data_IF_396951894435
#
_entry.id   IF_396951894435
#
_cell.length_a   1.000
_cell.length_b   1.000
_cell.length_c   1.000
_cell.angle_alpha   90.00
_cell.angle_beta   90.00
_cell.angle_gamma   90.00
#
_symmetry.space_group_name_H-M   'P 1'
#
loop_
_entity.id
_entity.type
_entity.pdbx_description
1 polymer ?
#
# COMPACT_ATOMS: atom_id res chain seq x y z
N UNK A 1 -8.94 -15.19 -0.54
CA UNK A 1 -8.88 -14.80 0.42
C UNK A 1 -8.44 -13.57 0.88
N UNK A 2 -9.30 -12.69 1.63
CA UNK A 2 -8.72 -11.73 2.21
C UNK A 2 -8.74 -11.47 3.40
N UNK A 3 -7.79 -11.20 4.45
CA UNK A 3 -7.78 -10.99 5.64
C UNK A 3 -7.27 -10.07 6.66
N UNK A 4 -6.89 -9.49 7.38
CA UNK A 4 -6.13 -8.47 8.27
C UNK A 4 -4.67 -8.95 8.02
N UNK A 5 -3.53 -8.82 7.80
CA UNK A 5 -2.28 -8.69 7.96
C UNK A 5 -1.91 -9.33 9.55
N UNK A 6 -1.37 -10.40 9.52
CA UNK A 6 -0.40 -10.81 10.95
C UNK A 6 0.78 -10.60 11.05
N UNK A 7 1.63 -10.68 12.09
CA UNK A 7 3.14 -9.80 12.17
C UNK A 7 3.84 -11.13 11.97
N UNK A 8 3.38 -12.51 11.96
CA UNK A 8 3.91 -13.68 11.01
C UNK A 8 3.44 -13.64 9.96
N UNK A 9 3.34 -12.42 9.05
CA UNK A 9 2.87 -12.34 7.58
C UNK A 9 4.22 -11.47 6.85
N UNK A 10 5.39 -10.91 7.85
CA UNK A 10 5.97 -9.93 7.77
C UNK A 10 7.43 -10.36 6.38
N UNK A 11 7.58 -11.39 6.47
CA UNK A 11 8.94 -12.23 5.18
C UNK A 11 7.56 -12.47 4.02
N UNK A 12 6.84 -12.53 4.18
CA UNK A 12 6.20 -12.97 2.82
C UNK A 12 5.72 -11.99 1.93
N UNK A 13 5.15 -10.85 2.71
CA UNK A 13 5.25 -9.37 1.99
C UNK A 13 6.66 -9.04 1.86
N UNK A 14 7.98 -9.12 2.66
CA UNK A 14 8.95 -8.37 2.06
C UNK A 14 9.70 -8.60 0.53
N UNK A 15 8.52 -10.20 0.56
CA UNK A 15 9.67 -10.69 -0.57
C UNK A 15 8.69 -9.86 -1.70
N UNK A 16 7.22 -9.96 -1.56
CA UNK A 16 6.92 -9.11 -2.70
C UNK A 16 7.27 -7.81 -2.43
N UNK A 17 7.58 -6.73 -1.73
CA UNK A 17 8.04 -5.89 -1.40
C UNK A 17 9.58 -5.46 -2.21
N UNK A 18 10.11 -6.83 -2.10
CA UNK A 18 11.43 -6.31 -3.07
C UNK A 18 10.67 -6.83 -4.57
N UNK A 19 9.93 -7.44 -5.19
CA UNK A 19 9.66 -7.51 -6.49
C UNK A 19 8.81 -6.06 -6.69
N UNK A 20 7.96 -5.25 -5.64
CA UNK A 20 7.49 -3.91 -5.70
C UNK A 20 8.81 -3.21 -6.33
N UNK A 21 9.81 -3.24 -5.14
CA UNK A 21 11.10 -2.59 -5.16
C UNK A 21 11.76 -2.28 -6.33
N UNK A 22 11.97 -3.32 -6.94
CA UNK A 22 12.33 -3.70 -8.81
C UNK A 22 11.43 -3.35 -9.81
N UNK A 23 10.61 -3.36 -9.72
CA UNK A 23 9.60 -2.80 -10.60
C UNK A 23 9.43 -1.53 -11.23
N UNK A 24 9.97 -0.34 -10.19
CA UNK A 24 9.92 1.31 -10.48
C UNK A 24 11.55 1.13 -10.10
N UNK A 25 12.05 2.05 -11.75
CA UNK A 25 13.14 3.12 -11.10
C UNK A 25 13.12 4.17 -10.16
N UNK A 26 11.98 4.49 -9.84
CA UNK A 26 11.67 5.47 -8.85
C UNK A 26 12.13 5.02 -7.43
N UNK A 27 12.49 3.67 -7.32
CA UNK A 27 12.55 3.43 -5.65
C UNK A 27 14.14 3.13 -5.73
N UNK A 28 15.05 3.44 -6.74
CA UNK A 28 16.30 2.76 -7.22
C UNK A 28 17.07 4.46 -6.36
N UNK A 29 16.19 5.42 -6.60
CA UNK A 29 16.83 6.54 -5.67
C UNK A 29 16.23 6.72 -4.09
N UNK A 30 16.08 5.22 -3.49
CA UNK A 30 16.41 5.32 -2.17
C UNK A 30 17.37 4.11 -1.62
N UNK A 31 17.99 3.81 -2.68
CA UNK A 31 19.50 2.65 -2.91
C UNK A 31 18.44 1.06 -3.17
N UNK A 32 19.36 0.31 -2.21
CA UNK A 32 19.48 -1.12 -1.97
C UNK A 32 18.28 -1.67 -1.63
N UNK A 33 17.13 -2.97 -1.48
CA UNK A 33 16.39 -3.64 -0.79
C UNK A 33 16.49 -4.00 0.29
N UNK A 34 16.74 -3.39 1.59
CA UNK A 34 17.12 -4.51 2.71
C UNK A 34 15.53 -5.23 3.26
N UNK A 35 15.81 -6.18 2.82
CA UNK A 35 14.71 -7.25 3.61
C UNK A 35 14.43 -7.24 4.96
N UNK A 36 15.65 -7.59 5.61
CA UNK A 36 15.20 -7.22 7.09
C UNK A 36 15.09 -6.27 7.85
N UNK A 37 15.81 -4.84 7.46
CA UNK A 37 14.86 -3.50 7.63
C UNK A 37 13.57 -3.47 7.22
N UNK A 38 12.92 -3.57 6.01
CA UNK A 38 11.60 -3.87 5.68
C UNK A 38 10.70 -4.54 6.58
N UNK A 39 11.56 -5.28 6.71
CA UNK A 39 10.31 -6.68 8.27
C UNK A 39 10.14 -6.23 9.03
N UNK A 40 11.46 -5.77 9.88
CA UNK A 40 11.28 -5.18 10.97
C UNK A 40 10.71 -3.73 11.29
N UNK A 41 10.50 -3.14 9.73
CA UNK A 41 9.55 -1.48 9.78
C UNK A 41 7.98 -1.61 9.92
N UNK A 42 7.83 -2.92 9.24
CA UNK A 42 6.12 -3.32 9.28
C UNK A 42 6.17 -4.38 10.14
N UNK A 43 6.91 -5.12 10.99
CA UNK A 43 5.89 -6.09 12.30
C UNK A 43 6.07 -4.80 13.31
N UNK A 44 7.13 -3.82 13.37
CA UNK A 44 6.71 -2.84 14.58
C UNK A 44 5.82 -1.84 13.92
N UNK A 45 5.42 -1.20 13.01
CA UNK A 45 4.36 -0.40 12.97
C UNK A 45 3.09 -1.66 12.73
N UNK A 46 2.66 -2.96 12.98
CA UNK A 46 1.74 -3.77 13.33
C UNK A 46 1.87 -3.88 14.70
N UNK A 47 2.94 -4.02 15.40
CA UNK A 47 2.92 -4.54 16.51
C UNK A 47 2.37 -2.70 17.68
N UNK A 48 2.61 -1.74 17.25
CA UNK A 48 2.51 -0.48 17.87
C UNK A 48 1.15 0.16 17.03
N UNK A 49 0.42 -0.31 16.09
CA UNK A 49 -0.48 0.22 15.92
C UNK A 49 -0.34 1.42 15.09
N UNK A 50 0.68 1.69 14.29
CA UNK A 50 1.06 2.36 13.38
C UNK A 50 0.66 2.36 12.20
N UNK A 51 0.69 1.00 11.61
CA UNK A 51 0.16 0.27 10.62
C UNK A 51 -0.95 -0.29 10.77
N UNK A 52 -1.97 -1.00 9.75
CA UNK A 52 -2.64 -2.07 9.80
C UNK A 52 -2.93 -2.03 8.35
N UNK A 53 -3.68 -3.22 8.12
CA UNK A 53 -3.49 -3.68 6.65
C UNK A 53 -3.88 -5.12 6.64
N UNK A 54 -4.39 -5.60 5.09
CA UNK A 54 -5.10 -6.75 4.77
C UNK A 54 -4.21 -7.28 3.29
N UNK A 55 -4.01 -8.58 3.34
CA UNK A 55 -3.24 -9.56 2.44
C UNK A 55 -4.26 -10.31 1.66
N UNK A 56 -4.59 -10.64 0.40
CA UNK A 56 -5.20 -11.55 -0.43
C UNK A 56 -4.11 -12.81 -0.55
N UNK A 57 -4.97 -13.63 -0.18
CA UNK A 57 -4.05 -15.55 0.05
C UNK A 57 -4.91 -15.97 -0.99
N UNK A 58 -3.96 -16.47 -1.98
CA UNK A 58 -4.69 -17.40 -3.11
C UNK A 58 -4.61 -19.17 -2.21
N UNK A 59 -4.99 -19.54 -3.58
CA UNK A 59 -5.74 -20.75 -2.91
C UNK A 59 -4.22 -22.04 -2.53
N UNK A 60 -3.41 -21.63 -2.65
CA UNK A 60 -2.24 -22.43 -2.57
C UNK A 60 -1.74 -22.08 -1.06
N UNK A 61 -2.60 -21.26 -0.16
CA UNK A 61 -2.10 -19.84 0.87
C UNK A 61 -1.00 -19.07 1.00
N UNK A 62 -0.77 -19.14 -0.43
CA UNK A 62 0.17 -17.90 -0.50
C UNK A 62 -0.27 -17.02 -0.36
N UNK A 63 0.45 -15.64 -0.15
CA UNK A 63 -0.11 -14.01 -0.04
C UNK A 63 0.40 -14.06 -1.13
N UNK A 64 -0.44 -13.45 -2.38
CA UNK A 64 -0.67 -12.69 -3.56
C UNK A 64 -0.59 -11.18 -3.40
N UNK A 65 -1.29 -10.73 -2.71
CA UNK A 65 -1.14 -8.95 -3.19
C UNK A 65 -1.62 -8.42 -1.09
N UNK A 66 -1.24 -7.44 -0.93
CA UNK A 66 -1.44 -7.12 0.44
C UNK A 66 -1.92 -5.29 0.32
N UNK A 67 -2.05 -4.69 1.07
CA UNK A 67 -2.59 -3.34 1.58
C UNK A 67 -2.26 -2.91 3.01
N UNK A 68 -0.90 -2.01 2.98
CA UNK A 68 -0.59 -1.14 4.45
C UNK A 68 -1.23 -0.04 4.43
N UNK A 69 -1.99 0.32 5.27
CA UNK A 69 -2.34 1.31 5.71
C UNK A 69 -1.84 2.29 6.96
N UNK A 70 -1.92 3.75 7.23
CA UNK A 70 -1.94 4.27 8.50
C UNK A 70 -3.06 5.52 8.40
N UNK A 71 -2.84 5.71 10.08
CA UNK A 71 -4.01 6.81 10.14
C UNK A 71 -3.43 8.12 10.59
N UNK A 72 -3.75 8.95 10.01
CA UNK A 72 -2.81 10.58 10.13
C UNK A 72 -4.17 11.67 10.36
N UNK A 73 -3.61 12.61 10.70
CA UNK A 73 -4.75 14.01 10.63
C UNK A 73 -3.73 14.72 9.91
N UNK A 74 -4.94 15.56 9.73
CA UNK A 74 -5.21 16.97 8.91
C UNK A 74 -4.06 18.24 9.99
N UNK A 75 -3.01 18.39 9.46
CA UNK A 75 -2.27 19.35 10.26
C UNK A 75 -3.51 21.04 10.69
N UNK A 76 -4.03 21.11 10.08
CA UNK A 76 -4.78 22.51 9.98
C UNK A 76 -6.16 22.39 10.73
N UNK A 77 -6.89 21.40 10.51
CA UNK A 77 -8.29 21.33 11.19
C UNK A 77 -8.32 19.86 11.75
N UNK A 78 -6.96 19.07 11.84
CA UNK A 78 -7.42 17.45 12.40
C UNK A 78 -8.45 16.46 12.16
N UNK A 79 -8.94 17.02 10.74
CA UNK A 79 -9.24 16.16 10.04
C UNK A 79 -8.94 14.80 10.00
N UNK A 80 -9.29 13.24 10.17
CA UNK A 80 -8.72 12.38 10.13
C UNK A 80 -8.56 11.40 8.83
N UNK A 81 -7.51 10.85 8.54
CA UNK A 81 -6.89 10.56 7.82
C UNK A 81 -6.49 8.95 7.17
N UNK A 82 -6.86 8.29 6.43
CA UNK A 82 -6.49 6.91 6.25
C UNK A 82 -5.71 7.30 4.93
N UNK A 83 -4.40 6.48 5.11
CA UNK A 83 -3.73 6.93 3.75
C UNK A 83 -2.93 5.62 3.60
N UNK A 84 -2.95 5.19 2.24
CA UNK A 84 -2.24 4.08 1.79
C UNK A 84 -0.77 4.17 1.61
N UNK A 85 0.01 3.30 2.22
CA UNK A 85 1.77 3.60 2.65
C UNK A 85 2.14 2.50 1.46
N UNK A 86 1.41 1.20 1.45
CA UNK A 86 1.75 0.43 0.52
C UNK A 86 0.81 -0.47 -0.57
N UNK A 87 0.71 -0.62 -1.46
CA UNK A 87 -0.22 -1.13 -2.30
C UNK A 87 0.07 -2.23 -3.07
N UNK A 88 0.29 -3.22 -3.28
CA UNK A 88 0.85 -4.30 -4.28
C UNK A 88 0.28 -5.56 -4.53
N UNK A 89 0.76 -5.61 -5.76
CA UNK A 89 -0.18 -6.95 -6.71
C UNK A 89 1.01 -7.91 -6.97
N UNK A 90 0.98 -9.19 -6.82
CA UNK A 90 1.93 -9.91 -8.10
C UNK A 90 1.66 -9.50 -9.25
N UNK A 91 2.68 -9.45 -10.20
CA UNK A 91 2.26 -8.79 -11.97
C UNK A 91 1.55 -10.23 -11.90
N UNK A 92 1.82 -11.55 -12.01
CA UNK A 92 1.01 -12.50 -12.77
C UNK A 92 -0.41 -12.26 -11.63
N UNK A 93 -0.93 -11.20 -11.05
CA UNK A 93 -2.30 -11.29 -10.61
C UNK A 93 -3.32 -9.92 -10.38
N UNK A 94 -2.07 -8.92 -11.43
CA UNK A 94 -2.58 -7.47 -10.96
C UNK A 94 -3.53 -7.76 -12.11
N UNK A 95 -4.51 -6.54 -12.08
CA UNK A 95 -5.78 -7.18 -12.94
C UNK A 95 -7.02 -7.86 -12.63
N UNK A 96 -6.38 -9.19 -11.48
CA UNK A 96 -7.19 -10.00 -10.70
C UNK A 96 -8.24 -8.98 -9.61
N UNK A 97 -9.41 -9.84 -9.31
CA UNK A 97 -10.31 -9.02 -8.33
C UNK A 97 -9.48 -9.11 -6.87
N UNK A 98 -8.72 -10.06 -6.89
CA UNK A 98 -8.22 -9.75 -5.76
C UNK A 98 -7.44 -8.43 -5.12
N UNK A 99 -6.57 -7.29 -6.23
CA UNK A 99 -6.06 -6.16 -6.12
C UNK A 99 -6.98 -5.53 -5.53
N UNK A 100 -7.95 -5.06 -6.63
CA UNK A 100 -9.52 -4.58 -6.19
C UNK A 100 -10.26 -4.79 -4.99
N UNK A 101 -10.06 -6.13 -4.69
CA UNK A 101 -10.95 -6.17 -3.22
C UNK A 101 -9.88 -5.63 -2.32
N UNK A 102 -8.92 -5.56 -1.83
CA UNK A 102 -7.77 -5.16 -1.15
C UNK A 102 -8.42 -3.61 -1.04
N UNK A 103 -8.40 -2.94 -1.82
CA UNK A 103 -8.75 -1.25 -2.16
C UNK A 103 -9.99 -1.38 -1.64
N UNK A 104 -11.17 -1.98 -1.63
CA UNK A 104 -12.62 -2.05 -1.43
C UNK A 104 -12.87 -2.09 -0.15
N UNK A 105 -11.88 -3.03 0.27
CA UNK A 105 -11.51 -3.91 1.78
C UNK A 105 -11.28 -2.64 2.71
N UNK A 106 -10.29 -1.81 2.81
CA UNK A 106 -9.43 -0.49 2.68
C UNK A 106 -10.20 0.59 2.67
N UNK A 107 -11.15 0.79 1.59
CA UNK A 107 -12.20 1.99 1.82
C UNK A 107 -13.23 1.78 2.34
N UNK A 108 -13.75 0.68 2.65
CA UNK A 108 -15.08 0.07 3.53
C UNK A 108 -14.79 0.47 5.28
N UNK A 109 -13.10 -0.19 5.33
CA UNK A 109 -12.89 0.35 6.62
C UNK A 109 -12.84 1.66 7.12
N UNK A 110 -11.90 2.43 6.17
CA UNK A 110 -12.30 3.87 6.60
C UNK A 110 -13.82 4.54 6.62
N UNK A 111 -14.81 3.95 5.96
CA UNK A 111 -16.26 4.70 6.00
C UNK A 111 -16.57 3.95 7.13
N UNK A 112 -16.26 2.85 7.79
CA UNK A 112 -17.03 2.21 9.06
C UNK A 112 -16.47 2.85 10.22
N UNK A 113 -15.14 3.30 10.12
CA UNK A 113 -14.40 3.95 11.10
C UNK A 113 -14.35 5.35 11.37
N UNK A 114 -15.14 5.99 10.49
CA UNK A 114 -15.38 7.41 10.12
C UNK A 114 -14.11 8.71 10.23
N UNK A 115 -13.18 7.70 9.13
CA UNK A 115 -12.56 8.49 8.65
C UNK A 115 -12.99 9.67 7.49
N UNK A 116 -12.18 11.06 7.89
CA UNK A 116 -13.28 11.97 7.23
C UNK A 116 -12.70 12.12 5.24
N UNK A 117 -10.98 11.19 5.82
CA UNK A 117 -10.24 11.37 3.87
C UNK A 117 -9.82 10.05 3.81
N UNK A 118 -9.42 9.72 2.15
CA UNK A 118 -8.97 8.12 2.24
C UNK A 118 -7.79 8.94 1.20
N UNK A 119 -6.58 8.64 1.64
CA UNK A 119 -5.49 9.25 0.59
C UNK A 119 -5.05 7.94 -0.50
N UNK A 120 -4.77 7.42 -1.77
CA UNK A 120 -4.35 6.76 -2.12
C UNK A 120 -2.78 7.02 -2.95
N UNK A 121 -1.99 6.52 -3.34
CA UNK A 121 -0.82 7.17 -3.99
C UNK A 121 -0.31 6.16 -5.31
N UNK A 122 -0.29 6.86 -6.38
CA UNK A 122 0.11 6.44 -7.48
C UNK A 122 1.69 6.57 -7.67
N UNK A 123 2.20 5.39 -7.75
CA UNK A 123 3.96 5.78 -8.13
C UNK A 123 4.25 5.54 -9.39
N UNK A 124 4.82 7.06 -10.07
CA UNK A 124 5.56 7.02 -10.92
C UNK A 124 6.61 5.87 -11.50
N UNK A 125 6.83 5.78 -12.74
CA UNK A 125 8.21 4.34 -13.38
C UNK A 125 7.61 3.21 -13.67
N UNK A 126 5.66 2.40 -13.51
CA UNK A 126 5.27 1.44 -13.72
C UNK A 126 4.54 1.98 -14.36
N UNK A 127 4.73 1.62 -15.33
CA UNK A 127 3.67 1.48 -16.61
C UNK A 127 2.35 0.88 -16.47
N UNK A 128 2.45 -0.41 -16.16
CA UNK A 128 1.21 -0.86 -15.72
C UNK A 128 0.36 0.03 -15.08
N UNK A 129 0.76 0.77 -14.30
CA UNK A 129 -0.09 1.83 -13.08
C UNK A 129 -0.80 2.82 -13.84
N UNK A 130 -0.18 3.07 -15.28
CA UNK A 130 -0.96 4.15 -15.57
C UNK A 130 -2.69 4.18 -15.52
N UNK A 131 -3.19 3.10 -15.39
CA UNK A 131 -4.44 3.13 -15.49
C UNK A 131 -5.13 3.68 -13.96
N UNK A 132 -4.29 3.68 -13.23
CA UNK A 132 -4.72 4.14 -11.93
C UNK A 132 -5.63 5.36 -11.42
N UNK A 133 -4.49 6.52 -12.25
CA UNK A 133 -5.65 7.72 -12.27
C UNK A 133 -6.85 7.72 -13.12
N UNK A 134 -7.33 7.11 -13.97
CA UNK A 134 -8.56 6.73 -14.30
C UNK A 134 -9.58 5.90 -13.31
N UNK A 135 -8.98 4.81 -12.77
CA UNK A 135 -9.83 4.36 -11.31
C UNK A 135 -9.92 5.18 -10.54
N UNK A 136 -9.23 5.63 -10.02
CA UNK A 136 -9.55 6.94 -9.06
C UNK A 136 -10.23 7.75 -9.07
N UNK A 137 -10.23 8.41 -10.34
CA UNK A 137 -10.89 9.47 -10.43
C UNK A 137 -12.90 8.75 -10.51
N UNK A 138 -12.48 7.45 -11.11
CA UNK A 138 -14.01 7.23 -11.40
C UNK A 138 -14.78 6.30 -9.84
N UNK A 139 -13.39 6.04 -8.74
CA UNK A 139 -13.80 6.10 -7.26
C UNK A 139 -13.61 7.59 -6.83
N UNK A 140 -14.59 8.63 -7.33
CA UNK A 140 -14.04 10.17 -6.58
C UNK A 140 -13.63 10.61 -6.25
N UNK A 141 -12.06 9.85 -6.22
CA UNK A 141 -10.50 10.29 -5.68
C UNK A 141 -10.00 11.76 -6.76
N UNK A 142 -9.74 12.74 -6.49
CA UNK A 142 -8.92 13.60 -7.54
C UNK A 142 -7.62 14.15 -6.67
N UNK A 143 -6.45 14.17 -7.84
CA UNK A 143 -5.09 14.58 -7.49
C UNK A 143 -5.01 15.55 -6.00
N UNK A 144 -4.33 15.14 -5.21
CA UNK A 144 -4.14 16.04 -3.68
C UNK A 144 -2.72 16.81 -4.27
N UNK A 145 -1.48 16.11 -4.66
CA UNK A 145 -0.27 16.23 -4.66
C UNK A 145 1.18 15.20 -5.05
N UNK A 146 1.80 15.74 -5.58
CA UNK A 146 3.24 15.09 -6.34
C UNK A 146 4.59 15.57 -5.18
N UNK A 147 4.91 14.78 -5.11
CA UNK A 147 6.26 14.40 -4.35
C UNK A 147 7.31 14.08 -5.53
N UNK A 148 8.59 15.17 -5.16
CA UNK A 148 9.78 15.56 -6.14
C UNK A 148 10.70 14.79 -4.67
N UNK A 149 11.58 13.72 -5.09
CA UNK A 149 13.00 13.40 -4.84
C UNK A 149 14.55 13.71 -5.01
N UNK A 150 15.15 14.43 -4.21
CA UNK A 150 16.65 14.61 -4.55
C UNK A 150 17.51 13.83 -3.51
N UNK A 151 18.31 12.98 -3.93
CA UNK A 151 19.30 12.48 -3.53
C UNK A 151 20.06 13.67 -2.46
N UNK A 152 20.33 13.24 -1.31
CA UNK A 152 21.31 14.14 -0.88
C UNK A 152 22.50 13.30 0.11
N UNK A 153 23.66 13.44 -0.97
CA UNK A 153 24.77 12.52 -0.70
C UNK A 153 25.86 13.24 -0.44
#
# INVERSE_FOLDING_TARGET
VIRPIAKSDTPAIAVLGERFWCESDTFSYFGEFDSVCAQRALYRGLANGSFLGWVSVGSNSEIEAFMVVASDKALWNESTILREVLWYADESKRGAAQAMRLFHTAHKYAVDNNYDHFIMTRITGVSSYNKLDSFYEKCGFRALEENYIKTLS
#
